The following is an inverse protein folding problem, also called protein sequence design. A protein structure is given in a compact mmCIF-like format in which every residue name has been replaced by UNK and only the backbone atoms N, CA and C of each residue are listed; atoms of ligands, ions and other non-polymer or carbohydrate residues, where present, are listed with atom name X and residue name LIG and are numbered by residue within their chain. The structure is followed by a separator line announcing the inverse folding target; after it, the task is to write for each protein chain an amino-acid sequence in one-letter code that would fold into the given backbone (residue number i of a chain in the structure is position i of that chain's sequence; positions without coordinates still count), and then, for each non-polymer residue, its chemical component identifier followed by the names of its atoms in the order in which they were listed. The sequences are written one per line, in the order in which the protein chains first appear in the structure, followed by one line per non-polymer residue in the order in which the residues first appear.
data_IF_175172828704
#
_entry.id   IF_175172828704
#
_cell.length_a   1.000
_cell.length_b   1.000
_cell.length_c   1.000
_cell.angle_alpha   90.00
_cell.angle_beta   90.00
_cell.angle_gamma   90.00
#
_symmetry.space_group_name_H-M   'P 1'
#
loop_
_entity.id
_entity.type
_entity.pdbx_description
1 polymer ?
#
# COMPACT_ATOMS: atom_id res chain seq x y z
N UNK A 1 5.89 -2.32 6.06
CA UNK A 1 6.19 -3.14 4.66
C UNK A 1 5.15 -3.26 3.83
N UNK A 2 4.59 -4.65 4.45
CA UNK A 2 3.33 -5.27 4.52
C UNK A 2 3.19 -4.89 3.54
N UNK A 3 1.91 -3.88 4.05
CA UNK A 3 1.22 -2.68 3.59
C UNK A 3 1.01 -2.00 2.26
N UNK A 4 2.26 -1.84 2.13
CA UNK A 4 3.27 -1.52 0.66
C UNK A 4 2.91 -2.52 -0.27
N UNK A 5 3.24 -3.50 0.34
CA UNK A 5 3.28 -4.80 -0.86
C UNK A 5 1.52 -5.12 -1.07
N UNK A 6 0.74 -5.03 -0.08
CA UNK A 6 -0.54 -5.51 -0.49
C UNK A 6 -1.41 -4.65 -1.55
N UNK A 7 -0.69 -2.74 -1.49
CA UNK A 7 -1.07 -2.40 -2.25
C UNK A 7 -0.58 -2.36 -3.03
N UNK A 8 0.92 -2.52 -3.71
CA UNK A 8 1.40 -3.10 -5.25
C UNK A 8 1.01 -4.28 -5.46
N UNK A 9 0.07 -5.18 -4.68
CA UNK A 9 -0.41 -6.55 -5.08
C UNK A 9 -1.78 -6.37 -5.74
N UNK A 10 -2.34 -5.27 -4.93
CA UNK A 10 -3.89 -4.96 -5.38
C UNK A 10 -3.73 -4.06 -6.32
N UNK A 11 -2.68 -3.27 -6.87
CA UNK A 11 -2.95 -2.49 -8.09
C UNK A 11 -2.15 -3.35 -9.31
N UNK A 12 -1.11 -4.08 -9.17
CA UNK A 12 -1.42 -5.28 -9.85
C UNK A 12 -2.35 -5.93 -10.58
N UNK A 13 -3.03 -6.38 -9.66
CA UNK A 13 -4.41 -7.62 -10.01
C UNK A 13 -5.52 -6.18 -10.46
N UNK A 14 -5.63 -5.20 -10.11
CA UNK A 14 -6.32 -4.26 -11.17
C UNK A 14 -5.90 -3.63 -12.65
N UNK A 15 -4.57 -3.81 -12.51
CA UNK A 15 -4.15 -3.40 -14.10
C UNK A 15 -4.80 -4.67 -15.18
N UNK A 16 -4.29 -5.97 -14.40
CA UNK A 16 -5.02 -7.62 -15.37
C UNK A 16 -6.30 -6.99 -15.11
N UNK A 17 -7.45 -6.67 -14.56
CA UNK A 17 -8.71 -6.69 -14.83
C UNK A 17 -8.74 -5.39 -15.52
N UNK A 18 -8.42 -4.47 -15.68
CA UNK A 18 -8.74 -3.02 -16.43
C UNK A 18 -7.99 -3.67 -18.20
N UNK A 19 -7.39 -4.56 -18.19
CA UNK A 19 -6.52 -5.30 -19.72
C UNK A 19 -8.29 -6.46 -20.18
N UNK A 20 -8.66 -7.06 -18.82
CA UNK A 20 -9.77 -8.00 -19.47
C UNK A 20 -11.08 -7.10 -19.61
N UNK A 21 -11.04 -5.77 -18.78
CA UNK A 21 -12.33 -5.15 -18.89
C UNK A 21 -12.08 -4.40 -20.58
N UNK A 22 -11.10 -4.28 -20.48
CA UNK A 22 -10.52 -3.57 -22.20
C UNK A 22 -10.93 -4.46 -23.49
N UNK A 23 -10.51 -5.36 -23.25
CA UNK A 23 -10.74 -6.79 -24.27
C UNK A 23 -11.62 -6.90 -24.31
N UNK A 24 -13.05 -6.87 -23.56
CA UNK A 24 -14.29 -7.71 -23.42
C UNK A 24 -15.05 -6.34 -24.22
N UNK A 25 -14.77 -5.27 -23.59
CA UNK A 25 -15.41 -3.77 -24.30
C UNK A 25 -15.21 -3.21 -25.69
N UNK A 26 -13.74 -3.53 -26.04
CA UNK A 26 -13.53 -4.00 -27.58
C UNK A 26 -14.27 -4.65 -27.98
N UNK A 27 -14.55 -5.70 -27.65
CA UNK A 27 -15.32 -7.03 -28.48
C UNK A 27 -16.69 -6.89 -28.63
N UNK A 28 -17.67 -6.29 -27.55
CA UNK A 28 -18.92 -5.48 -27.76
C UNK A 28 -19.04 -4.48 -28.40
N UNK A 29 -18.03 -3.72 -28.14
CA UNK A 29 -18.24 -2.45 -29.63
C UNK A 29 -18.33 -2.97 -30.52
N UNK A 30 -17.50 -3.39 -31.34
CA UNK A 30 -17.03 -4.35 -32.50
C UNK A 30 -18.01 -5.37 -32.70
N UNK A 31 -18.99 -5.77 -32.07
CA UNK A 31 -20.11 -6.74 -31.97
C UNK A 31 -21.78 -5.09 -32.12
N UNK A 32 -21.43 -4.34 -31.63
CA UNK A 32 -22.52 -3.32 -31.74
C UNK A 32 -22.27 -2.74 -33.20
N UNK A 33 -21.06 -2.17 -33.62
CA UNK A 33 -21.10 -1.37 -34.85
C UNK A 33 -21.04 -2.64 -36.06
N UNK A 34 -21.49 -4.11 -36.03
CA UNK A 34 -21.91 -5.18 -37.01
C UNK A 34 -23.36 -5.37 -36.89
N UNK A 35 -24.02 -5.20 -35.74
CA UNK A 35 -25.03 -4.91 -35.54
C UNK A 35 -26.14 -3.15 -36.77
N UNK A 36 -25.54 -2.47 -36.32
CA UNK A 36 -25.37 -0.82 -36.83
C UNK A 36 -25.46 -1.20 -38.59
N UNK A 37 -24.26 -1.91 -38.75
CA UNK A 37 -23.66 -1.86 -40.67
C UNK A 37 -25.17 -2.90 -41.19
N UNK A 38 -25.48 -4.17 -40.55
CA UNK A 38 -26.58 -4.73 -41.13
C UNK A 38 -27.93 -3.85 -41.03
N UNK A 39 -27.79 -2.80 -40.42
CA UNK A 39 -28.96 -1.88 -39.97
C UNK A 39 -30.19 -2.32 -38.95
N UNK A 40 -29.33 -3.47 -37.80
CA UNK A 40 -30.24 -3.78 -36.95
C UNK A 40 -30.63 -2.93 -35.63
N UNK A 41 -29.50 -2.08 -35.61
CA UNK A 41 -29.20 -0.69 -34.58
C UNK A 41 -29.29 0.11 -34.84
N UNK A 42 -29.62 1.23 -33.96
CA UNK A 42 -29.41 2.34 -33.93
C UNK A 42 -27.70 2.93 -34.56
N UNK A 43 -27.44 3.85 -35.16
CA UNK A 43 -25.76 4.09 -35.37
C UNK A 43 -26.08 5.08 -33.90
N UNK A 44 -26.34 5.40 -33.20
CA UNK A 44 -25.48 6.11 -31.58
C UNK A 44 -25.56 4.89 -30.84
N UNK A 45 -25.72 3.59 -31.04
CA UNK A 45 -25.83 2.45 -30.38
C UNK A 45 -24.03 2.19 -30.78
N UNK A 46 -23.83 2.20 -31.83
CA UNK A 46 -22.31 2.06 -32.24
C UNK A 46 -21.25 3.53 -31.57
N UNK A 47 -21.62 4.68 -31.80
CA UNK A 47 -20.82 5.80 -31.36
C UNK A 47 -20.88 5.61 -29.55
N UNK A 48 -21.78 4.62 -28.97
CA UNK A 48 -22.02 4.56 -27.68
C UNK A 48 -20.73 3.35 -27.13
N UNK A 49 -20.70 2.48 -28.15
CA UNK A 49 -19.49 1.38 -27.59
C UNK A 49 -18.10 1.97 -28.22
N UNK A 50 -18.13 2.85 -29.00
CA UNK A 50 -16.45 3.43 -29.69
C UNK A 50 -16.11 4.53 -28.42
N UNK A 51 -17.02 4.85 -27.58
CA UNK A 51 -17.06 6.17 -26.15
C UNK A 51 -16.82 4.99 -24.67
N UNK A 52 -17.42 3.97 -24.82
CA UNK A 52 -17.18 2.40 -23.81
C UNK A 52 -16.03 1.99 -24.17
N UNK A 53 -15.83 2.06 -24.98
CA UNK A 53 -14.04 1.35 -24.92
C UNK A 53 -13.06 2.26 -25.13
N UNK A 54 -13.53 3.48 -26.12
CA UNK A 54 -12.14 4.74 -24.96
C UNK A 54 -12.05 5.17 -23.62
N UNK A 55 -13.12 4.70 -23.22
CA UNK A 55 -12.97 4.99 -21.55
C UNK A 55 -12.30 3.59 -20.96
N UNK A 56 -12.84 2.88 -21.74
CA UNK A 56 -12.04 1.37 -21.05
C UNK A 56 -10.46 1.23 -21.17
N UNK A 57 -10.01 2.00 -22.51
CA UNK A 57 -8.47 2.30 -22.41
C UNK A 57 -7.75 3.02 -21.91
N UNK A 58 -8.77 4.09 -21.76
CA UNK A 58 -8.28 5.30 -20.34
C UNK A 58 -7.84 4.79 -18.91
N UNK A 59 -9.25 3.70 -18.62
CA UNK A 59 -8.82 3.38 -17.17
C UNK A 59 -8.20 2.12 -17.33
N UNK A 60 -7.55 1.23 -18.26
CA UNK A 60 -6.45 0.45 -18.32
C UNK A 60 -5.39 0.80 -18.37
N UNK A 61 -5.03 2.60 -18.77
CA UNK A 61 -3.89 3.55 -18.71
C UNK A 61 -3.59 3.45 -17.22
N UNK A 62 -4.00 4.19 -16.66
CA UNK A 62 -4.35 5.09 -15.49
C UNK A 62 -4.19 3.69 -14.42
N UNK A 63 -4.52 2.35 -14.24
CA UNK A 63 -4.10 1.12 -13.77
C UNK A 63 -2.93 1.11 -13.92
N UNK A 64 -2.75 0.91 -14.94
CA UNK A 64 -1.51 0.30 -15.11
C UNK A 64 -0.50 1.54 -14.64
N UNK A 65 -0.52 3.13 -14.88
CA UNK A 65 0.43 3.74 -13.86
C UNK A 65 0.38 3.81 -12.74
N UNK A 66 -0.33 3.48 -12.27
CA UNK A 66 -0.94 3.38 -10.94
C UNK A 66 -0.07 2.10 -10.22
N UNK A 67 -0.34 0.49 -10.99
CA UNK A 67 0.65 -0.59 -10.50
C UNK A 67 2.16 0.38 -10.64
N UNK A 68 2.93 1.02 -11.73
CA UNK A 68 4.11 0.94 -11.79
C UNK A 68 4.83 2.05 -10.38
N UNK A 69 3.61 3.22 -10.18
CA UNK A 69 3.47 3.77 -9.51
C UNK A 69 3.60 3.00 -8.12
N UNK A 70 3.22 1.95 -7.42
CA UNK A 70 3.01 1.35 -6.41
C UNK A 70 4.55 0.11 -6.69
N UNK A 71 5.07 -0.07 -7.77
CA UNK A 71 6.38 -1.30 -7.68
C UNK A 71 7.10 -0.28 -7.06
N UNK A 72 7.55 0.94 -8.12
CA UNK A 72 8.12 2.12 -7.61
C UNK A 72 8.54 2.23 -6.10
N UNK A 73 7.27 2.39 -5.63
CA UNK A 73 7.24 3.02 -3.60
C UNK A 73 7.41 1.40 -3.26
N UNK A 74 7.21 0.56 -3.17
CA UNK A 74 7.50 -0.66 -3.06
C UNK A 74 9.18 -1.38 -3.00
N UNK A 75 9.73 -1.01 -3.98
CA UNK A 75 11.08 -0.65 -4.39
C UNK A 75 12.24 -0.14 -3.75
N UNK A 76 12.20 1.37 -3.08
CA UNK A 76 12.06 2.05 -2.57
C UNK A 76 11.92 1.77 -1.11
N UNK A 77 10.52 1.81 -0.69
CA UNK A 77 10.80 0.95 1.15
C UNK A 77 11.64 0.23 1.14
N UNK A 78 11.48 -0.80 0.19
CA UNK A 78 12.18 -2.15 0.57
C UNK A 78 13.49 -2.30 0.34
N UNK A 79 13.95 -1.17 -0.05
CA UNK A 79 15.39 -1.07 -0.36
C UNK A 79 16.23 -2.20 -1.23
N UNK A 80 15.13 -3.24 -2.28
CA UNK A 80 15.47 -3.84 -3.29
C UNK A 80 16.64 -3.02 -4.42
N UNK A 81 17.79 -3.74 -4.35
CA UNK A 81 18.83 -3.32 -5.70
C UNK A 81 18.03 -3.51 -7.06
N UNK A 82 16.78 -4.06 -6.83
CA UNK A 82 16.39 -4.35 -8.86
C UNK A 82 14.73 -3.94 -8.36
N UNK A 83 14.49 -3.15 -9.36
CA UNK A 83 12.93 -3.01 -9.41
C UNK A 83 11.92 -4.04 -9.59
N UNK A 84 11.17 -3.56 -8.86
CA UNK A 84 10.04 -5.01 -8.78
C UNK A 84 9.11 -4.56 -9.61
N UNK A 85 8.94 -5.76 -10.65
CA UNK A 85 8.22 -5.81 -12.03
C UNK A 85 7.06 -6.49 -12.08
N UNK A 86 6.84 -7.29 -10.86
CA UNK A 86 5.84 -8.19 -10.34
C UNK A 86 5.66 -8.54 -9.45
N UNK A 87 4.32 -8.99 -8.86
CA UNK A 87 4.44 -9.49 -7.59
C UNK A 87 3.81 -11.16 -8.03
N UNK A 88 4.37 -12.00 -7.40
CA UNK A 88 4.38 -13.38 -7.57
C UNK A 88 3.73 -14.64 -6.45
N UNK A 89 3.78 -14.16 -4.94
CA UNK A 89 3.38 -14.59 -3.98
C UNK A 89 1.96 -13.64 -3.28
N UNK A 90 1.23 -14.31 -3.27
CA UNK A 90 -0.15 -13.37 -2.76
C UNK A 90 -0.15 -13.18 -1.54
N UNK A 91 -0.57 -12.16 -0.85
CA UNK A 91 -0.46 -11.59 0.43
C UNK A 91 -2.09 -11.75 1.01
N UNK A 92 -2.75 -10.96 -0.45
CA UNK A 92 -3.95 -11.34 -0.44
C UNK A 92 -5.04 -11.87 0.05
N UNK A 93 -4.46 -13.26 -0.70
CA UNK A 93 -5.25 -14.54 -0.18
C UNK A 93 -5.15 -15.32 1.09
N UNK A 94 -4.24 -15.18 1.23
CA UNK A 94 -3.27 -15.20 2.78
C UNK A 94 -5.06 -15.62 4.24
N UNK A 95 -4.72 -16.14 4.77
CA UNK A 95 -5.87 -16.40 6.28
C UNK A 95 -5.01 -15.49 7.28
N UNK A 96 -5.25 -14.23 7.63
CA UNK A 96 -4.88 -13.33 8.72
C UNK A 96 -4.41 -14.71 9.72
N UNK A 97 -3.31 -14.33 10.21
CA UNK A 97 -3.12 -15.08 11.52
C UNK A 97 -2.75 -14.31 12.70
N UNK A 98 -3.51 -14.83 13.25
CA UNK A 98 -4.22 -14.00 14.56
C UNK A 98 -3.11 -14.00 15.86
N UNK A 99 -2.31 -13.33 15.76
CA UNK A 99 -1.29 -12.94 16.79
C UNK A 99 -2.02 -12.61 18.31
N UNK A 100 -1.71 -13.15 18.77
CA UNK A 100 -2.17 -12.72 20.54
C UNK A 100 -1.36 -11.46 21.27
N UNK A 101 -2.06 -10.34 22.00
CA UNK A 101 -2.25 -8.99 22.37
C UNK A 101 -0.02 -9.35 22.70
N UNK A 102 0.32 -8.30 21.89
CA UNK A 102 1.81 -7.50 21.94
C UNK A 102 2.11 -6.34 22.50
N UNK A 103 0.70 -5.83 23.66
CA UNK A 103 0.88 -4.55 24.00
C UNK A 103 1.74 -4.06 24.55
N UNK A 104 2.09 -5.35 25.22
CA UNK A 104 3.51 -5.50 26.71
C UNK A 104 4.80 -4.96 25.61
N UNK A 105 4.90 -5.40 24.81
CA UNK A 105 6.34 -5.44 24.18
C UNK A 105 6.30 -4.14 22.41
N UNK A 106 5.06 -3.63 22.74
CA UNK A 106 5.02 -2.86 21.69
C UNK A 106 6.74 -1.50 22.38
N UNK A 107 6.92 -0.70 20.67
CA UNK A 107 8.24 -0.40 20.88
C UNK A 107 8.09 1.44 21.92
N UNK A 108 6.82 1.52 21.27
CA UNK A 108 5.89 2.91 21.79
C UNK A 108 5.79 2.79 23.57
N UNK A 109 5.77 1.47 23.83
CA UNK A 109 5.70 1.44 25.33
C UNK A 109 6.45 1.02 26.36
N UNK A 110 7.64 0.82 25.47
CA UNK A 110 9.00 0.67 25.85
C UNK A 110 9.67 1.67 25.74
N UNK A 111 9.64 2.64 25.31
CA UNK A 111 9.90 3.78 24.62
C UNK A 111 9.76 5.08 26.01
N UNK A 112 8.14 5.12 26.48
CA UNK A 112 7.35 5.46 27.15
C UNK A 112 8.14 4.92 28.69
N UNK A 113 8.38 3.60 29.20
CA UNK A 113 8.88 3.04 30.13
C UNK A 113 10.28 3.84 30.40
N UNK A 114 11.07 3.67 29.04
CA UNK A 114 12.18 4.31 29.13
C UNK A 114 12.16 5.67 29.69
N UNK A 115 11.75 6.53 29.01
CA UNK A 115 11.52 7.78 28.73
C UNK A 115 10.63 7.58 30.63
N UNK A 116 10.03 7.41 31.50
CA UNK A 116 9.62 7.53 32.61
C UNK A 116 10.91 7.00 33.53
N UNK A 117 11.89 5.78 33.77
CA UNK A 117 12.84 5.51 34.41
C UNK A 117 13.62 6.87 34.46
N UNK A 118 14.07 7.38 33.07
CA UNK A 118 15.04 8.27 33.16
C UNK A 118 15.10 9.42 33.74
N UNK A 119 12.89 9.65 33.89
CA UNK A 119 12.86 10.95 34.81
C UNK A 119 12.63 10.72 36.20
N UNK A 120 12.78 9.40 36.93
CA UNK A 120 12.78 9.20 38.46
C UNK A 120 14.06 8.84 38.73
N UNK A 121 15.21 8.44 37.58
CA UNK A 121 16.65 8.79 37.97
C UNK A 121 16.93 10.27 38.24
N UNK A 122 16.26 11.03 37.32
CA UNK A 122 16.73 12.87 37.29
C UNK A 122 15.96 12.70 38.68
N UNK A 123 14.80 12.76 39.27
CA UNK A 123 14.63 13.28 40.74
C UNK A 123 15.34 12.67 41.59
N UNK A 124 15.74 11.68 41.67
CA UNK A 124 16.67 10.98 42.49
C UNK A 124 18.15 11.58 42.92
N UNK A 125 18.52 11.85 41.51
CA UNK A 125 19.79 12.94 42.02
C UNK A 125 19.62 14.18 42.69
N UNK A 126 18.54 14.90 41.54
CA UNK A 126 18.08 16.34 42.76
C UNK A 126 17.81 15.89 44.42
N UNK A 127 17.07 15.02 44.49
CA UNK A 127 17.47 14.58 46.02
C UNK A 127 18.47 14.46 46.77
N UNK A 128 19.31 13.72 46.23
CA UNK A 128 20.61 13.09 46.63
C UNK A 128 21.15 14.42 47.05
N UNK A 129 21.37 15.55 45.64
CA UNK A 129 22.01 16.66 45.69
C UNK A 129 21.12 18.07 47.03
N UNK A 130 20.14 18.00 47.56
CA UNK A 130 19.02 18.39 48.43
C UNK A 130 19.69 17.85 50.02
N UNK A 131 20.37 16.84 49.68
CA UNK A 131 21.35 16.66 51.15
C UNK A 131 22.54 17.03 51.37
N UNK A 132 22.87 17.45 52.55
CA UNK A 132 24.22 18.04 53.08
C UNK A 132 25.00 17.04 52.35
N UNK A 133 26.16 17.61 51.85
CA UNK A 133 27.59 16.43 50.98
C UNK A 133 28.43 16.48 52.15
N UNK A 134 28.63 14.92 52.79
CA UNK A 134 29.92 14.91 53.40
C UNK A 134 31.08 14.40 53.12
N UNK A 135 32.17 15.79 52.82
CA UNK A 135 33.07 15.49 52.13
C UNK A 135 34.43 15.52 53.20
N UNK A 136 34.85 13.68 53.24
CA UNK A 136 36.35 14.20 54.29
C UNK A 136 37.68 13.64 53.47
N UNK A 137 38.29 14.61 53.72
CA UNK A 137 40.07 14.20 53.09
C UNK A 137 40.93 13.77 54.43
N UNK A 138 41.94 13.37 53.64
CA UNK A 138 43.11 12.54 55.08
C UNK A 138 44.09 13.14 54.13
N UNK A 139 44.37 13.95 55.11
CA UNK A 139 46.03 14.65 54.53
C UNK A 139 47.31 14.43 55.67
#
# INVERSE_FOLDING_TARGET
LALIYAEAEAAQRRATLAEETLTLTVADARAALTLVEEGREPLLRGIQGEAEAASARATRDEAVAERDAAYARLTAVAMIPVPVTQIEDSLLDEAPTTIGSVIEDAPTVRVAEAQRSAAERRIDVQRVQARPDINASIG
#
